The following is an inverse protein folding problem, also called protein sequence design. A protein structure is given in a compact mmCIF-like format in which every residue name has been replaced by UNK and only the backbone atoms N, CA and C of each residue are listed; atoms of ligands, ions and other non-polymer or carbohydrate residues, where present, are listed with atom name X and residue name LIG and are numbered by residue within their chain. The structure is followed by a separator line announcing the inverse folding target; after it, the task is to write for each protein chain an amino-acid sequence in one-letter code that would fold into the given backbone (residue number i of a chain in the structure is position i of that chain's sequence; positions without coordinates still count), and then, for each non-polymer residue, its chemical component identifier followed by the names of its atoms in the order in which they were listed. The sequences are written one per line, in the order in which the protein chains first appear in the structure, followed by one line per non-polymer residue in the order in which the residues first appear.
data_IF_738375742456
#
_entry.id   IF_738375742456
#
_cell.length_a   1.000
_cell.length_b   1.000
_cell.length_c   1.000
_cell.angle_alpha   90.00
_cell.angle_beta   90.00
_cell.angle_gamma   90.00
#
_symmetry.space_group_name_H-M   'P 1'
#
loop_
_entity.id
_entity.type
_entity.pdbx_description
1 polymer ?
#
# COMPACT_ATOMS: atom_id res chain seq x y z
N UNK A 1 19.76 -33.41 -60.32
CA UNK A 1 20.58 -31.94 -59.24
C UNK A 1 20.66 -32.65 -57.98
N UNK A 2 21.73 -32.19 -57.17
CA UNK A 2 22.31 -32.48 -56.02
C UNK A 2 22.14 -30.98 -55.42
N UNK A 3 20.88 -30.98 -54.57
CA UNK A 3 20.50 -29.56 -53.73
C UNK A 3 21.60 -29.70 -52.44
N UNK A 4 22.49 -29.15 -52.61
CA UNK A 4 23.38 -28.93 -50.94
C UNK A 4 22.80 -27.77 -50.39
N UNK A 5 21.94 -28.62 -48.85
CA UNK A 5 21.38 -27.54 -47.57
C UNK A 5 22.64 -28.06 -46.99
N UNK A 6 23.89 -27.81 -46.60
CA UNK A 6 24.75 -27.82 -46.05
C UNK A 6 25.69 -26.62 -45.59
N UNK A 7 25.20 -25.54 -46.77
CA UNK A 7 25.72 -24.15 -46.65
C UNK A 7 24.50 -22.90 -45.82
N UNK A 8 23.76 -23.37 -45.66
CA UNK A 8 22.11 -22.87 -45.63
C UNK A 8 22.01 -23.24 -43.59
N UNK A 9 21.75 -21.52 -42.94
CA UNK A 9 20.94 -22.24 -41.22
C UNK A 9 19.46 -23.25 -41.99
N UNK A 10 19.37 -23.74 -41.01
CA UNK A 10 18.21 -24.83 -41.32
C UNK A 10 17.06 -23.88 -41.39
N UNK A 11 16.73 -22.61 -40.92
CA UNK A 11 15.82 -21.64 -40.85
C UNK A 11 15.58 -21.43 -41.95
N UNK A 12 16.30 -21.09 -43.06
CA UNK A 12 16.56 -20.63 -44.84
C UNK A 12 16.45 -22.03 -45.21
N UNK A 13 16.84 -22.85 -45.32
CA UNK A 13 16.20 -24.18 -46.11
C UNK A 13 14.77 -24.54 -46.25
N UNK A 14 13.89 -24.11 -45.22
CA UNK A 14 12.58 -24.17 -45.31
C UNK A 14 12.12 -24.45 -46.52
N UNK A 15 11.79 -22.81 -47.11
CA UNK A 15 10.93 -22.39 -48.47
C UNK A 15 11.55 -23.28 -49.50
N UNK A 16 13.02 -23.41 -49.50
CA UNK A 16 13.86 -24.24 -50.96
C UNK A 16 13.54 -25.70 -50.59
N UNK A 17 13.33 -26.28 -49.65
CA UNK A 17 13.02 -27.90 -49.11
C UNK A 17 11.95 -28.51 -49.36
N UNK A 18 11.12 -27.58 -48.86
CA UNK A 18 9.05 -27.49 -49.60
C UNK A 18 9.19 -27.18 -51.21
N UNK A 19 9.48 -26.11 -51.84
CA UNK A 19 9.68 -26.84 -52.89
C UNK A 19 10.35 -27.39 -54.19
N UNK A 20 11.53 -28.31 -53.37
CA UNK A 20 12.28 -29.17 -54.11
C UNK A 20 11.58 -30.26 -53.72
N UNK A 21 10.41 -30.55 -52.99
CA UNK A 21 9.58 -31.47 -52.44
C UNK A 21 10.28 -32.70 -51.52
N UNK A 22 11.26 -31.75 -50.89
CA UNK A 22 11.87 -32.49 -49.63
C UNK A 22 11.29 -32.29 -47.79
N UNK A 23 9.73 -32.87 -48.35
CA UNK A 23 9.14 -32.81 -46.78
C UNK A 23 9.52 -32.81 -45.82
N UNK A 24 10.28 -33.95 -45.62
CA UNK A 24 11.50 -34.09 -44.36
C UNK A 24 12.53 -33.40 -43.87
N UNK A 25 12.89 -32.54 -44.56
CA UNK A 25 14.06 -31.62 -44.19
C UNK A 25 12.98 -30.57 -43.86
N UNK A 26 12.03 -30.25 -44.82
CA UNK A 26 11.38 -29.14 -44.43
C UNK A 26 10.54 -29.11 -43.27
N UNK A 27 10.13 -29.94 -42.87
CA UNK A 27 9.64 -30.62 -40.99
C UNK A 27 10.81 -30.53 -40.02
N UNK A 28 11.66 -30.96 -40.28
CA UNK A 28 12.53 -30.81 -39.15
C UNK A 28 13.33 -29.59 -39.44
N UNK A 29 13.65 -28.73 -39.91
CA UNK A 29 13.69 -27.18 -40.08
C UNK A 29 12.77 -26.39 -39.65
N UNK A 30 11.61 -26.69 -39.89
CA UNK A 30 10.38 -25.88 -39.14
C UNK A 30 10.19 -26.45 -37.55
N UNK A 31 10.76 -27.70 -37.31
CA UNK A 31 10.75 -27.67 -36.27
C UNK A 31 11.91 -27.18 -35.22
N UNK A 32 12.75 -27.19 -35.80
CA UNK A 32 14.12 -25.86 -35.00
C UNK A 32 13.61 -24.60 -35.07
N UNK A 33 13.18 -24.17 -35.71
CA UNK A 33 12.55 -22.60 -36.06
C UNK A 33 11.73 -22.60 -34.84
N UNK A 34 10.37 -23.63 -34.45
CA UNK A 34 9.28 -23.49 -33.40
C UNK A 34 10.25 -23.71 -32.13
N UNK A 35 11.07 -24.43 -31.97
CA UNK A 35 11.83 -24.99 -30.74
C UNK A 35 12.38 -23.64 -30.28
N UNK A 36 12.94 -22.44 -31.09
CA UNK A 36 13.49 -21.24 -30.78
C UNK A 36 12.53 -20.24 -30.12
N UNK A 37 11.19 -20.33 -30.61
CA UNK A 37 9.97 -19.48 -30.19
C UNK A 37 9.40 -19.66 -29.06
N UNK A 38 8.88 -21.10 -29.08
CA UNK A 38 8.74 -21.89 -27.58
C UNK A 38 9.98 -21.35 -26.76
N UNK A 39 11.16 -21.33 -26.59
CA UNK A 39 12.39 -21.24 -25.89
C UNK A 39 12.18 -19.81 -25.40
N UNK A 40 11.83 -19.04 -26.23
CA UNK A 40 11.50 -17.20 -25.60
C UNK A 40 10.28 -16.76 -25.12
N UNK A 41 8.77 -17.94 -25.93
CA UNK A 41 7.47 -18.10 -25.37
C UNK A 41 7.75 -17.98 -23.70
N UNK A 42 8.12 -19.10 -23.36
CA UNK A 42 8.62 -20.53 -22.16
C UNK A 42 9.06 -19.32 -21.14
N UNK A 43 10.23 -18.46 -21.90
CA UNK A 43 10.80 -17.14 -20.83
C UNK A 43 10.59 -16.18 -20.36
N UNK A 44 8.65 -15.76 -20.97
CA UNK A 44 8.07 -14.58 -20.96
C UNK A 44 6.96 -15.20 -20.37
N UNK A 45 6.51 -16.54 -19.77
CA UNK A 45 5.04 -17.15 -19.63
C UNK A 45 5.05 -16.41 -18.36
N UNK A 46 5.94 -16.33 -17.16
CA UNK A 46 6.05 -15.76 -15.74
C UNK A 46 6.71 -14.31 -15.64
N UNK A 47 5.47 -13.50 -15.28
CA UNK A 47 6.05 -11.92 -15.22
C UNK A 47 6.12 -11.52 -13.34
N UNK A 48 7.20 -10.71 -13.11
CA UNK A 48 7.06 -10.44 -11.66
C UNK A 48 6.61 -8.86 -11.88
N UNK A 49 5.04 -8.99 -10.84
CA UNK A 49 4.89 -7.58 -10.75
C UNK A 49 5.38 -7.34 -8.93
N UNK A 50 5.44 -5.90 -8.39
CA UNK A 50 4.79 -5.52 -7.18
C UNK A 50 3.08 -5.39 -6.86
N UNK A 51 2.40 -5.98 -6.32
CA UNK A 51 1.36 -5.71 -5.77
C UNK A 51 1.35 -5.10 -4.22
N UNK A 52 0.26 -4.18 -4.21
CA UNK A 52 -0.36 -4.24 -2.97
C UNK A 52 -0.96 -4.82 -2.11
N UNK A 53 -0.86 -5.83 -1.43
CA UNK A 53 -1.50 -6.75 -0.71
C UNK A 53 -1.98 -6.51 0.97
N UNK A 54 -3.08 -6.10 1.53
CA UNK A 54 -3.78 -6.21 2.87
C UNK A 54 -4.16 -7.28 3.79
N UNK A 55 -2.80 -7.09 4.47
CA UNK A 55 -3.02 -8.21 5.41
C UNK A 55 -3.86 -7.85 7.28
N UNK A 56 -4.48 -9.01 7.54
CA UNK A 56 -4.81 -8.46 9.08
C UNK A 56 -3.81 -8.63 9.65
N UNK A 57 -4.08 -7.25 10.64
CA UNK A 57 -2.55 -7.48 11.69
C UNK A 57 -3.50 -6.88 12.90
N UNK A 58 -2.52 -6.97 14.12
CA UNK A 58 -2.52 -6.32 15.81
C UNK A 58 -2.19 -4.94 15.70
N UNK A 59 -3.05 -4.64 16.15
CA UNK A 59 -2.56 -2.85 16.77
C UNK A 59 -2.62 -2.93 18.27
N UNK A 60 -1.54 -1.41 18.37
CA UNK A 60 -1.45 -1.64 20.17
C UNK A 60 -1.99 0.32 20.13
N UNK A 61 -2.67 0.47 20.91
CA UNK A 61 -2.52 1.70 21.07
C UNK A 61 -1.43 2.43 21.80
N UNK A 62 -0.56 3.59 21.26
CA UNK A 62 0.33 4.46 21.91
C UNK A 62 -0.03 5.13 23.08
N UNK A 63 -1.73 5.22 23.48
CA UNK A 63 -1.90 6.11 24.43
C UNK A 63 -2.87 5.14 25.52
N UNK A 64 -3.06 5.29 27.05
CA UNK A 64 -4.19 4.66 27.60
C UNK A 64 -5.50 5.19 26.88
N UNK A 65 -6.82 4.88 27.13
CA UNK A 65 -8.21 5.42 26.73
C UNK A 65 -8.52 6.22 28.81
N UNK A 66 -7.57 6.40 29.08
CA UNK A 66 -7.89 6.79 30.63
C UNK A 66 -6.25 8.24 30.67
N UNK A 67 -7.29 9.47 30.41
CA UNK A 67 -6.33 10.87 30.91
C UNK A 67 -7.31 11.68 31.83
N UNK A 68 -6.27 12.26 32.62
CA UNK A 68 -6.58 13.08 33.24
C UNK A 68 -7.16 14.62 33.10
N UNK A 69 -8.88 14.83 33.00
CA UNK A 69 -8.90 16.23 32.04
C UNK A 69 -8.53 17.44 33.58
N UNK A 70 -8.08 16.79 34.62
CA UNK A 70 -8.37 18.10 35.39
C UNK A 70 -6.98 18.87 35.27
N UNK A 71 -5.67 17.96 34.35
CA UNK A 71 -5.13 18.83 33.94
C UNK A 71 -4.83 20.11 32.65
N UNK A 72 -6.08 19.40 32.16
CA UNK A 72 -6.88 20.37 31.83
C UNK A 72 -7.75 21.74 32.46
N UNK A 73 -6.96 22.45 33.29
CA UNK A 73 -6.87 23.49 34.09
C UNK A 73 -7.34 24.55 32.90
N UNK A 74 -8.88 25.30 33.10
CA UNK A 74 -9.34 26.00 32.25
C UNK A 74 -9.13 27.30 32.41
N UNK A 75 -7.89 27.65 32.85
CA UNK A 75 -7.80 28.91 33.15
C UNK A 75 -7.38 29.67 31.99
N UNK A 76 -8.51 30.48 31.78
CA UNK A 76 -8.81 31.51 30.52
C UNK A 76 -7.41 32.51 30.35
N UNK A 77 -6.56 32.46 31.86
CA UNK A 77 -5.48 32.98 32.27
C UNK A 77 -4.17 32.36 31.08
N UNK A 78 -3.41 33.25 30.29
CA UNK A 78 -2.07 32.62 29.63
C UNK A 78 -1.22 32.47 30.99
N UNK A 79 -1.34 30.81 30.88
CA UNK A 79 -0.33 29.84 31.44
C UNK A 79 0.22 29.85 30.41
N UNK A 80 1.93 29.66 30.85
CA UNK A 80 2.67 29.50 29.85
C UNK A 80 2.95 28.19 28.65
N UNK A 81 2.26 27.29 29.61
CA UNK A 81 1.87 25.84 28.81
C UNK A 81 1.05 26.02 28.32
N UNK A 82 0.12 26.91 28.17
CA UNK A 82 -0.91 26.80 27.18
C UNK A 82 -1.20 27.73 26.13
N UNK A 83 -0.12 28.69 26.64
CA UNK A 83 0.28 30.09 25.21
C UNK A 83 0.46 29.39 24.11
N UNK A 84 1.70 28.23 24.26
CA UNK A 84 2.45 27.40 22.61
C UNK A 84 1.05 26.90 21.84
N UNK A 85 0.05 25.76 22.89
CA UNK A 85 -1.21 25.64 21.71
C UNK A 85 -2.11 26.18 21.58
N UNK A 86 -2.32 27.41 22.09
CA UNK A 86 -3.17 28.48 21.55
C UNK A 86 -2.91 28.93 20.80
N UNK A 87 -1.96 29.54 20.45
CA UNK A 87 -1.36 30.10 18.98
C UNK A 87 -1.72 29.03 17.78
N UNK A 88 -1.04 27.92 17.86
CA UNK A 88 -1.41 26.92 16.91
C UNK A 88 -3.55 26.51 16.91
N UNK A 89 -4.20 26.60 17.52
CA UNK A 89 -5.60 26.59 17.66
C UNK A 89 -5.84 28.01 17.12
N UNK A 90 -5.38 29.57 17.57
CA UNK A 90 -5.84 29.95 16.58
C UNK A 90 -5.18 30.73 15.28
N UNK A 91 -3.88 29.80 15.52
CA UNK A 91 -3.62 30.10 13.99
C UNK A 91 -4.53 29.23 12.90
N UNK A 92 -4.94 28.09 13.18
CA UNK A 92 -6.03 27.06 12.34
C UNK A 92 -7.49 27.98 12.02
N UNK A 93 -8.14 28.85 13.46
CA UNK A 93 -8.98 29.23 13.25
C UNK A 93 -8.68 30.63 12.22
N UNK A 94 -7.57 31.45 12.16
CA UNK A 94 -7.32 32.72 11.30
C UNK A 94 -6.61 32.04 9.74
N UNK A 95 -6.06 31.31 9.68
CA UNK A 95 -5.26 30.79 8.24
C UNK A 95 -5.26 29.56 7.63
N UNK A 96 -6.32 28.62 8.74
CA UNK A 96 -6.83 27.29 8.10
C UNK A 96 -5.06 26.56 8.71
N UNK A 97 -4.59 26.64 9.63
CA UNK A 97 -3.15 25.67 9.46
C UNK A 97 -3.58 24.47 9.81
N UNK A 98 -2.79 22.82 9.08
CA UNK A 98 -3.51 21.63 9.40
C UNK A 98 -3.26 21.77 10.90
N UNK A 99 -4.24 21.02 11.00
CA UNK A 99 -4.25 20.38 12.74
C UNK A 99 -2.60 18.97 13.01
N UNK A 100 -2.58 18.69 14.44
CA UNK A 100 -1.09 17.81 14.48
C UNK A 100 -2.34 16.63 13.72
N UNK A 101 -1.37 15.50 13.70
CA UNK A 101 -1.66 14.31 13.53
C UNK A 101 -2.68 13.64 14.92
N UNK A 102 -3.55 12.87 14.08
CA UNK A 102 -4.80 12.23 14.87
C UNK A 102 -5.71 12.68 15.36
N UNK A 103 -5.40 14.87 14.87
CA UNK A 103 -6.20 15.71 15.36
C UNK A 103 -7.29 15.93 14.01
N UNK A 104 -8.80 16.12 14.42
CA UNK A 104 -9.43 17.29 13.66
C UNK A 104 -10.02 18.00 14.39
N UNK A 105 -11.42 19.22 13.44
CA UNK A 105 -11.76 20.28 14.33
C UNK A 105 -12.96 19.72 15.62
N UNK A 106 -12.85 18.90 15.72
CA UNK A 106 -14.17 17.96 15.98
C UNK A 106 -13.57 16.49 17.34
N UNK A 107 -12.99 16.05 16.88
CA UNK A 107 -12.51 14.77 17.31
C UNK A 107 -11.14 14.65 17.45
N UNK A 108 -10.33 13.80 17.73
CA UNK A 108 -9.44 13.53 18.14
C UNK A 108 -9.05 12.09 18.36
N UNK A 109 -8.45 11.44 17.68
CA UNK A 109 -8.39 9.95 17.43
C UNK A 109 -7.44 9.09 18.19
N UNK A 110 -7.07 8.15 19.06
CA UNK A 110 -6.19 7.91 19.64
C UNK A 110 -5.33 7.05 19.06
N UNK A 111 -4.04 7.26 18.87
CA UNK A 111 -3.12 6.42 17.86
C UNK A 111 -2.50 5.36 18.24
N UNK A 112 -2.30 4.49 17.27
CA UNK A 112 -2.12 3.43 17.47
C UNK A 112 -0.76 3.13 16.39
N UNK A 113 0.00 2.05 16.81
CA UNK A 113 0.89 1.02 16.11
C UNK A 113 0.99 -0.43 15.87
N UNK A 114 1.56 -0.62 15.08
CA UNK A 114 1.97 -2.52 14.66
C UNK A 114 2.87 -2.74 16.13
N UNK A 115 1.98 -3.83 16.74
CA UNK A 115 2.78 -5.06 17.57
C UNK A 115 4.01 -5.16 17.11
N UNK A 116 5.05 -5.40 18.18
CA UNK A 116 6.60 -4.84 17.68
C UNK A 116 7.08 -6.72 17.01
N UNK A 117 6.18 -7.41 16.60
CA UNK A 117 6.55 -8.85 15.89
C UNK A 117 6.32 -8.70 14.69
N UNK A 118 5.95 -7.98 13.78
CA UNK A 118 6.02 -7.22 12.32
C UNK A 118 6.88 -6.81 11.64
N UNK A 119 8.22 -7.01 11.45
CA UNK A 119 9.29 -6.58 10.96
C UNK A 119 9.08 -6.68 9.17
N UNK A 120 8.01 -6.23 8.72
CA UNK A 120 8.01 -5.99 7.65
C UNK A 120 7.85 -4.98 6.48
N UNK A 121 8.38 -3.90 5.31
CA UNK A 121 8.21 -2.79 5.16
C UNK A 121 6.47 -2.95 5.18
N UNK A 122 5.95 -2.49 5.60
CA UNK A 122 4.22 -1.95 5.84
C UNK A 122 4.62 -0.51 5.10
N UNK A 123 3.55 -0.66 4.10
CA UNK A 123 2.99 1.00 3.30
C UNK A 123 2.77 2.17 3.82
N UNK A 124 1.34 0.95 4.37
CA UNK A 124 0.27 1.81 5.59
C UNK A 124 -0.52 0.85 5.97
N UNK A 125 -1.09 1.55 7.21
CA UNK A 125 -1.69 0.70 8.35
C UNK A 125 -3.08 1.37 8.80
N UNK A 126 -4.24 0.50 8.46
CA UNK A 126 -5.32 1.60 8.90
C UNK A 126 -6.05 0.18 9.53
N UNK A 127 -6.62 0.70 10.64
CA UNK A 127 -7.50 0.36 12.31
C UNK A 127 -8.54 1.30 12.39
N UNK A 128 -9.49 0.61 13.27
CA UNK A 128 -10.65 1.53 13.89
C UNK A 128 -9.90 1.59 15.18
N UNK A 129 -10.06 2.52 15.24
CA UNK A 129 -9.60 3.36 16.53
C UNK A 129 -10.83 4.25 17.25
N UNK A 130 -10.51 4.43 18.57
CA UNK A 130 -11.55 5.69 19.69
C UNK A 130 -11.46 6.68 19.37
N UNK A 131 -12.11 7.44 18.66
CA UNK A 131 -12.04 9.36 18.97
C UNK A 131 -13.03 9.92 20.43
N UNK A 132 -12.42 10.85 20.41
CA UNK A 132 -12.67 11.72 21.56
C UNK A 132 -13.05 12.99 21.26
N UNK A 133 -14.34 13.29 21.48
CA UNK A 133 -15.19 15.00 21.12
C UNK A 133 -16.07 15.27 21.96
N UNK A 134 -16.25 16.55 22.57
CA UNK A 134 -16.58 17.36 23.41
C UNK A 134 -18.12 17.41 22.90
N UNK A 135 -18.97 16.93 23.55
CA UNK A 135 -20.16 17.53 23.55
C UNK A 135 -20.56 18.51 24.61
N UNK A 136 -21.14 19.58 24.31
CA UNK A 136 -21.38 20.74 25.34
C UNK A 136 -22.71 21.20 24.99
N UNK A 137 -23.63 21.40 26.48
CA UNK A 137 -24.62 21.73 26.32
C UNK A 137 -25.00 22.86 27.36
N UNK A 138 -25.70 23.66 27.09
CA UNK A 138 -25.79 24.96 27.09
C UNK A 138 -27.48 25.09 27.87
N UNK A 139 -27.42 25.68 29.24
CA UNK A 139 -28.70 26.40 29.72
C UNK A 139 -28.71 27.20 30.16
N UNK A 140 -30.10 27.96 30.24
CA UNK A 140 -30.44 28.97 30.98
C UNK A 140 -30.06 29.12 32.80
N UNK A 141 -29.44 30.19 32.77
CA UNK A 141 -29.35 30.54 34.52
C UNK A 141 -30.81 31.50 34.58
N UNK A 142 -31.07 31.27 35.85
CA UNK A 142 -31.78 32.13 36.58
C UNK A 142 -31.75 33.24 37.26
N UNK A 143 -32.03 34.49 36.64
CA UNK A 143 -31.52 35.50 37.50
C UNK A 143 -32.37 36.06 38.71
N UNK A 144 -31.28 35.96 39.99
CA UNK A 144 -31.60 36.16 41.46
C UNK A 144 -32.00 37.69 41.60
N UNK A 145 -33.05 38.20 42.27
CA UNK A 145 -33.63 39.41 43.19
C UNK A 145 -32.64 39.78 43.85
N UNK A 146 -32.04 41.63 43.17
CA UNK A 146 -30.90 41.66 44.41
C UNK A 146 -31.51 41.67 45.90
N UNK A 147 -29.95 41.18 46.39
CA UNK A 147 -30.33 41.00 48.39
C UNK A 147 -30.42 42.11 49.04
N UNK A 148 -30.34 43.41 48.41
CA UNK A 148 -30.62 44.84 49.05
C UNK A 148 -31.03 45.77 48.14
N UNK A 149 -32.26 46.85 48.33
CA UNK A 149 -32.85 47.39 47.59
C UNK A 149 -31.83 48.98 47.35
N UNK A 150 -30.57 49.00 48.05
CA UNK A 150 -29.79 49.86 47.76
C UNK A 150 -28.78 49.35 46.45
N UNK A 151 -28.92 48.26 46.07
CA UNK A 151 -28.46 47.52 44.35
C UNK A 151 -29.45 47.42 43.15
N UNK A 152 -30.45 48.72 43.17
CA UNK A 152 -30.89 48.60 42.09
C UNK A 152 -30.88 48.56 40.93
N UNK A 153 -29.50 48.39 40.00
CA UNK A 153 -29.10 48.24 39.04
C UNK A 153 -27.80 47.07 38.67
N UNK A 154 -28.32 45.75 39.62
CA UNK A 154 -27.18 44.87 39.64
C UNK A 154 -28.29 43.54 39.48
N UNK A 155 -27.58 43.22 38.41
CA UNK A 155 -28.21 41.80 38.28
C UNK A 155 -27.55 40.73 38.55
N UNK A 156 -28.23 39.72 39.80
CA UNK A 156 -27.73 38.71 40.68
C UNK A 156 -27.80 37.56 39.65
N UNK A 157 -27.13 36.38 39.50
CA UNK A 157 -26.91 35.32 38.86
C UNK A 157 -26.96 33.76 39.69
N UNK A 158 -28.08 33.10 39.84
CA UNK A 158 -28.02 31.81 40.85
C UNK A 158 -27.33 31.20 40.47
N UNK A 159 -26.67 31.32 40.41
CA UNK A 159 -25.40 29.86 40.20
C UNK A 159 -25.49 28.42 41.07
N UNK A 160 -26.10 29.17 42.54
CA UNK A 160 -26.34 27.43 43.54
C UNK A 160 -27.46 26.93 43.22
N UNK A 161 -28.54 27.54 42.83
CA UNK A 161 -30.12 27.13 42.38
C UNK A 161 -29.20 25.91 41.10
N UNK A 162 -28.82 26.79 39.84
CA UNK A 162 -28.04 26.01 39.15
C UNK A 162 -27.25 24.57 38.92
N UNK A 163 -26.51 24.52 39.72
CA UNK A 163 -25.41 23.48 40.21
C UNK A 163 -26.28 22.41 40.79
N UNK A 164 -27.47 22.75 41.56
CA UNK A 164 -28.40 21.87 42.39
C UNK A 164 -29.26 20.98 40.95
N UNK A 165 -30.03 21.86 40.53
CA UNK A 165 -30.76 21.20 39.09
C UNK A 165 -30.01 20.52 38.46
N UNK A 166 -28.11 20.37 38.20
CA UNK A 166 -27.49 19.74 37.28
C UNK A 166 -27.02 18.54 38.12
N UNK A 167 -27.20 18.61 39.33
CA UNK A 167 -26.16 17.52 39.96
C UNK A 167 -25.31 17.94 40.39
N UNK A 168 -24.66 19.36 40.22
CA UNK A 168 -22.90 19.55 40.28
C UNK A 168 -22.53 19.60 41.70
N UNK A 169 -21.92 18.86 42.71
CA UNK A 169 -21.65 18.46 43.82
C UNK A 169 -20.40 18.71 43.87
N UNK A 170 -19.49 19.23 43.90
CA UNK A 170 -18.10 19.69 43.65
C UNK A 170 -17.81 20.62 44.50
N UNK A 171 -17.29 20.74 45.91
CA UNK A 171 -17.24 22.11 47.10
C UNK A 171 -16.13 22.87 46.31
N UNK A 172 -14.93 22.21 45.39
CA UNK A 172 -14.15 23.05 44.54
C UNK A 172 -15.17 24.52 43.57
N UNK A 173 -16.29 23.94 43.58
CA UNK A 173 -17.31 24.72 42.66
C UNK A 173 -17.51 25.95 43.85
N UNK A 174 -16.41 27.27 44.01
CA UNK A 174 -16.55 27.81 44.76
C UNK A 174 -18.37 28.70 44.22
N UNK A 175 -19.09 28.63 45.38
CA UNK A 175 -20.23 29.81 45.31
C UNK A 175 -19.47 30.92 45.08
N UNK A 176 -19.98 31.64 44.22
CA UNK A 176 -19.92 33.10 44.32
C UNK A 176 -21.34 33.28 44.53
N UNK A 177 -21.77 33.56 46.14
CA UNK A 177 -23.59 34.01 46.49
C UNK A 177 -23.64 35.26 45.25
N UNK A 178 -23.01 36.19 45.39
CA UNK A 178 -23.00 37.55 44.34
C UNK A 178 -22.04 37.13 43.33
N UNK A 179 -22.85 37.60 41.60
CA UNK A 179 -21.39 38.63 41.25
C UNK A 179 -21.33 39.60 41.98
N UNK A 180 -20.50 39.90 42.72
CA UNK A 180 -20.75 41.17 43.79
C UNK A 180 -21.03 42.15 42.90
N UNK A 181 -21.75 43.46 43.72
CA UNK A 181 -22.18 44.48 43.54
C UNK A 181 -21.09 45.55 42.40
N UNK A 182 -20.74 45.54 41.24
CA UNK A 182 -20.23 46.52 40.13
C UNK A 182 -21.31 47.41 40.02
N UNK A 183 -20.99 48.66 40.62
CA UNK A 183 -21.84 49.83 40.55
C UNK A 183 -21.23 50.56 39.02
N UNK A 184 -22.29 50.30 38.17
CA UNK A 184 -21.70 50.99 36.99
C UNK A 184 -22.00 52.25 36.97
N UNK A 185 -20.69 53.03 37.30
CA UNK A 185 -20.35 54.27 36.66
C UNK A 185 -19.87 54.67 35.51
N UNK A 186 -20.67 56.10 34.78
CA UNK A 186 -20.57 55.85 33.07
C UNK A 186 -19.26 55.75 32.41
N UNK A 187 -18.67 54.71 32.42
CA UNK A 187 -17.39 54.77 31.77
C UNK A 187 -17.54 53.06 31.24
N UNK A 188 -17.77 53.04 29.94
CA UNK A 188 -17.99 51.73 29.65
C UNK A 188 -16.31 50.67 29.51
N UNK A 189 -16.47 50.06 30.57
CA UNK A 189 -15.39 48.77 30.49
C UNK A 189 -16.03 46.83 30.39
N UNK A 190 -15.01 46.90 29.44
CA UNK A 190 -15.88 45.21 29.04
C UNK A 190 -15.40 44.58 29.90
N UNK A 191 -16.06 43.55 29.72
CA UNK A 191 -15.64 42.30 30.84
C UNK A 191 -15.72 40.75 30.54
N UNK A 192 -14.11 40.40 30.67
CA UNK A 192 -13.88 38.97 29.95
C UNK A 192 -13.72 38.48 31.52
N UNK A 193 -14.56 37.23 32.07
CA UNK A 193 -13.82 35.88 32.83
C UNK A 193 -14.19 34.64 32.36
N UNK A 194 -13.64 33.86 32.32
CA UNK A 194 -13.96 32.58 33.16
C UNK A 194 -13.48 32.40 34.66
N UNK A 195 -14.06 31.72 35.14
CA UNK A 195 -13.73 31.96 36.68
C UNK A 195 -13.73 30.55 37.86
N UNK A 196 -14.31 29.55 37.15
CA UNK A 196 -14.91 28.44 38.30
C UNK A 196 -14.56 26.96 37.23
N UNK A 197 -13.95 26.25 37.99
CA UNK A 197 -13.75 24.86 37.42
C UNK A 197 -14.49 24.03 38.13
N UNK A 198 -15.61 23.68 37.55
CA UNK A 198 -16.02 21.84 38.62
C UNK A 198 -15.40 20.77 37.68
N UNK A 199 -15.76 19.75 38.37
CA UNK A 199 -15.62 18.09 37.55
C UNK A 199 -17.13 18.65 36.84
N UNK A 200 -16.90 18.88 35.86
CA UNK A 200 -18.22 18.69 34.69
C UNK A 200 -18.74 20.42 34.63
N UNK A 201 -17.90 21.11 34.58
CA UNK A 201 -18.81 22.25 34.10
C UNK A 201 -17.84 23.58 34.02
N UNK A 202 -18.26 24.69 33.04
CA UNK A 202 -17.23 25.72 33.01
C UNK A 202 -18.26 26.91 33.18
N UNK A 203 -18.28 28.23 34.16
CA UNK A 203 -19.02 29.40 33.97
C UNK A 203 -18.11 30.81 33.03
N UNK A 204 -18.49 31.06 31.79
CA UNK A 204 -18.34 31.98 31.39
C UNK A 204 -19.01 33.50 31.00
N UNK A 205 -18.32 34.52 31.36
CA UNK A 205 -19.13 35.61 31.22
C UNK A 205 -18.40 36.61 30.56
N UNK A 206 -19.27 37.55 29.86
CA UNK A 206 -18.95 38.79 29.02
C UNK A 206 -20.11 39.63 28.93
N UNK A 207 -19.62 41.30 29.16
CA UNK A 207 -20.34 42.13 28.95
C UNK A 207 -19.54 43.19 29.43
N UNK A 208 -20.55 44.26 29.77
CA UNK A 208 -20.04 45.81 29.83
C UNK A 208 -20.83 45.98 31.66
N UNK A 209 -19.41 47.00 31.99
CA UNK A 209 -20.11 47.18 33.37
C UNK A 209 -18.91 48.59 33.62
N UNK A 210 -19.58 50.02 34.68
CA UNK A 210 -18.82 50.60 35.17
C UNK A 210 -17.56 50.00 36.36
N UNK A 211 -16.32 50.72 36.72
CA UNK A 211 -14.75 49.90 37.14
C UNK A 211 -15.14 50.70 38.71
N UNK A 212 -15.31 49.69 39.32
CA UNK A 212 -14.82 49.93 40.69
C UNK A 212 -14.37 48.76 41.14
N UNK A 213 -12.75 48.52 41.87
CA UNK A 213 -12.21 47.53 42.50
C UNK A 213 -12.98 46.53 43.21
N UNK A 214 -12.94 44.91 42.69
CA UNK A 214 -13.40 43.79 43.33
C UNK A 214 -12.02 44.13 44.26
N UNK A 215 -12.09 43.35 45.46
CA UNK A 215 -10.20 42.69 46.12
C UNK A 215 -10.39 41.83 44.96
N UNK A 216 -9.61 42.55 43.75
CA UNK A 216 -7.97 42.25 42.96
C UNK A 216 -7.60 40.83 42.92
N UNK A 217 -8.75 39.88 42.96
CA UNK A 217 -8.62 38.47 42.74
C UNK A 217 -8.86 37.48 41.39
N UNK A 218 -9.34 37.70 40.55
CA UNK A 218 -10.10 37.44 39.02
C UNK A 218 -11.03 37.87 38.44
N UNK A 219 -11.21 39.06 38.10
CA UNK A 219 -11.68 39.79 36.67
C UNK A 219 -10.99 40.78 36.05
N UNK A 220 -10.42 40.43 35.03
CA UNK A 220 -9.59 41.86 33.82
C UNK A 220 -10.58 42.76 33.83
N UNK A 221 -11.05 43.28 34.25
CA UNK A 221 -11.81 44.52 34.01
C UNK A 221 -10.79 45.30 32.75
N UNK A 222 -10.94 45.68 31.55
CA UNK A 222 -10.41 46.39 31.11
C UNK A 222 -11.30 47.67 30.04
N UNK A 223 -10.65 48.89 29.50
CA UNK A 223 -11.60 49.82 28.85
C UNK A 223 -11.02 49.89 27.74
N UNK A 224 -10.48 49.26 27.09
CA UNK A 224 -9.93 48.60 25.30
C UNK A 224 -10.61 47.46 25.14
N UNK A 225 -10.12 47.68 23.94
CA UNK A 225 -10.51 46.17 22.80
C UNK A 225 -9.51 44.72 23.43
N UNK A 226 -8.41 44.94 24.08
CA UNK A 226 -7.73 43.94 24.14
C UNK A 226 -7.83 42.46 25.14
N UNK A 227 -7.47 41.47 24.94
CA UNK A 227 -8.03 40.37 25.41
C UNK A 227 -7.29 39.81 26.71
N UNK A 228 -8.16 39.44 27.69
CA UNK A 228 -7.19 38.84 29.03
C UNK A 228 -7.02 37.29 28.77
N UNK A 229 -7.43 36.82 28.05
CA UNK A 229 -7.52 35.29 28.07
C UNK A 229 -7.04 35.25 26.32
N UNK A 230 -6.84 33.74 26.38
CA UNK A 230 -6.62 33.23 25.21
C UNK A 230 -8.24 32.75 24.78
N UNK A 231 -9.22 32.41 25.28
CA UNK A 231 -10.63 31.98 25.37
C UNK A 231 -11.06 33.11 23.64
N UNK A 232 -10.90 34.42 24.86
CA UNK A 232 -11.23 34.85 23.95
C UNK A 232 -10.21 35.80 22.38
N UNK A 233 -9.13 35.71 22.81
CA UNK A 233 -8.36 35.77 21.72
C UNK A 233 -8.17 34.84 20.67
N UNK A 234 -9.14 33.47 20.78
CA UNK A 234 -9.26 32.59 19.51
C UNK A 234 -10.84 33.22 19.31
N UNK A 235 -11.72 33.67 20.01
CA UNK A 235 -12.90 34.18 19.34
C UNK A 235 -12.68 35.29 18.71
N UNK A 236 -12.04 35.76 19.45
CA UNK A 236 -11.46 37.15 18.13
C UNK A 236 -11.02 36.93 16.94
N UNK A 237 -10.57 35.66 16.68
CA UNK A 237 -10.27 35.07 15.42
C UNK A 237 -11.58 34.74 14.59
N UNK A 238 -12.50 34.18 15.20
CA UNK A 238 -13.58 33.48 14.64
C UNK A 238 -14.81 34.61 14.88
N UNK A 239 -14.89 35.22 15.19
CA UNK A 239 -16.34 36.59 14.96
C UNK A 239 -16.05 37.82 15.11
N UNK A 240 -14.10 38.06 15.37
CA UNK A 240 -13.92 39.69 15.49
C UNK A 240 -13.83 40.04 16.62
N UNK A 241 -13.55 41.48 16.54
CA UNK A 241 -13.22 41.90 18.42
C UNK A 241 -14.10 43.11 18.61
N UNK A 242 -15.56 42.99 17.90
CA UNK A 242 -16.62 44.00 18.01
C UNK A 242 -16.80 43.41 19.59
N UNK A 243 -17.26 42.01 19.64
CA UNK A 243 -17.87 41.37 20.96
C UNK A 243 -17.14 42.01 22.65
N UNK A 244 -15.69 42.40 22.07
CA UNK A 244 -15.28 42.51 23.50
C UNK A 244 -14.81 44.33 23.69
N UNK A 245 -15.09 44.88 22.39
CA UNK A 245 -14.82 46.41 22.45
C UNK A 245 -16.03 47.57 23.12
N UNK A 246 -15.49 47.91 23.65
CA UNK A 246 -16.59 49.06 24.85
C UNK A 246 -17.55 50.39 24.24
N UNK A 247 -16.97 50.04 22.92
CA UNK A 247 -18.12 51.18 22.41
C UNK A 247 -18.60 50.57 21.22
N UNK A 248 -18.74 49.35 21.13
CA UNK A 248 -19.77 48.38 20.06
C UNK A 248 -20.56 47.33 20.89
N UNK A 249 -22.04 47.65 20.15
CA UNK A 249 -23.02 47.01 21.35
C UNK A 249 -22.64 45.54 21.42
N UNK A 250 -23.64 44.96 22.57
CA UNK A 250 -23.55 43.55 22.69
C UNK A 250 -23.82 42.78 21.88
N UNK A 251 -22.97 41.24 21.55
CA UNK A 251 -23.18 40.56 20.33
C UNK A 251 -24.01 40.22 20.91
N UNK A 252 -25.03 39.50 20.02
CA UNK A 252 -26.09 38.37 19.87
C UNK A 252 -25.46 37.55 20.89
N UNK A 253 -26.49 36.73 21.61
CA UNK A 253 -26.13 35.55 22.41
C UNK A 253 -25.43 34.22 21.53
N UNK A 254 -26.78 33.96 20.70
CA UNK A 254 -26.87 33.08 19.90
C UNK A 254 -25.18 32.84 18.87
N UNK A 255 -24.33 33.85 19.02
CA UNK A 255 -23.06 33.98 18.20
C UNK A 255 -22.14 34.04 19.18
N UNK A 256 -22.61 34.20 20.34
CA UNK A 256 -21.56 34.11 21.86
C UNK A 256 -21.16 32.42 21.84
N UNK A 257 -22.32 31.46 22.33
CA UNK A 257 -23.01 30.36 22.18
C UNK A 257 -22.07 29.50 20.87
N UNK A 258 -22.36 29.87 19.88
CA UNK A 258 -21.90 29.18 18.88
C UNK A 258 -20.34 29.43 18.62
N UNK A 259 -19.56 30.55 18.51
CA UNK A 259 -18.30 31.08 19.11
C UNK A 259 -17.77 29.75 20.21
N UNK A 260 -18.00 29.85 21.03
CA UNK A 260 -17.41 29.59 22.34
C UNK A 260 -17.56 27.96 22.40
N UNK A 261 -18.62 27.46 21.35
CA UNK A 261 -18.81 25.74 21.44
C UNK A 261 -17.83 25.39 20.94
N UNK A 262 -17.42 25.88 19.21
CA UNK A 262 -16.57 26.03 18.46
C UNK A 262 -15.15 25.94 18.76
N UNK A 263 -14.79 27.03 19.63
CA UNK A 263 -13.28 27.03 20.24
C UNK A 263 -13.36 25.82 21.20
N UNK A 264 -14.00 25.37 21.71
CA UNK A 264 -13.90 24.87 23.06
C UNK A 264 -13.76 23.00 22.09
N UNK A 265 -14.44 22.71 21.54
CA UNK A 265 -14.87 21.71 20.69
C UNK A 265 -12.80 21.66 19.94
N UNK A 266 -12.89 22.49 19.06
CA UNK A 266 -11.69 22.51 18.61
C UNK A 266 -10.22 22.48 19.61
N UNK A 267 -10.30 23.14 20.41
CA UNK A 267 -9.35 23.44 21.43
C UNK A 267 -9.01 21.92 22.24
N UNK A 268 -10.02 21.35 22.88
CA UNK A 268 -10.27 20.43 23.33
C UNK A 268 -9.29 18.81 22.63
N UNK A 269 -10.13 18.88 21.08
CA UNK A 269 -8.90 17.96 20.29
C UNK A 269 -8.37 18.30 20.28
N UNK A 270 -7.17 19.49 19.99
CA UNK A 270 -6.26 19.77 19.52
C UNK A 270 -5.08 19.45 21.18
N UNK A 271 -5.73 19.86 22.28
CA UNK A 271 -4.89 19.75 23.83
C UNK A 271 -4.71 18.18 23.95
N UNK A 272 -5.68 17.27 23.35
CA UNK A 272 -5.98 15.55 23.97
C UNK A 272 -4.69 15.29 22.61
N UNK A 273 -4.58 15.84 21.57
CA UNK A 273 -2.87 15.58 20.16
C UNK A 273 -2.22 16.25 20.61
N UNK A 274 -1.81 16.63 21.22
CA UNK A 274 -0.80 17.84 21.75
C UNK A 274 -0.09 17.04 22.86
N UNK A 275 -0.81 16.29 23.60
CA UNK A 275 -0.30 15.78 24.51
C UNK A 275 0.25 17.07 25.96
N UNK A 276 -0.72 17.71 25.69
CA UNK A 276 -0.98 18.32 27.21
C UNK A 276 -1.87 17.74 28.17
N UNK A 277 -2.52 17.18 27.93
CA UNK A 277 -3.07 16.26 28.86
C UNK A 277 -2.48 14.94 28.66
N UNK A 278 -1.91 14.46 29.98
CA UNK A 278 -1.16 13.41 30.79
C UNK A 278 -2.00 11.76 30.59
N UNK A 279 -1.63 11.36 29.69
CA UNK A 279 -2.57 10.20 29.87
C UNK A 279 -2.13 8.81 30.49
N UNK A 280 -2.76 8.28 31.33
CA UNK A 280 -2.42 6.96 31.49
C UNK A 280 -1.75 6.28 31.34
N UNK A 281 -0.39 5.55 31.83
CA UNK A 281 0.49 4.54 31.53
C UNK A 281 -0.45 3.41 30.54
N UNK A 282 -0.09 2.72 29.51
CA UNK A 282 -0.85 1.86 29.00
C UNK A 282 -1.14 0.69 29.93
N UNK A 283 -1.99 0.03 30.22
CA UNK A 283 -1.70 -1.63 31.03
C UNK A 283 -1.04 -2.36 30.23
N UNK A 284 -0.55 -3.39 30.75
CA UNK A 284 0.64 -4.44 30.12
C UNK A 284 -0.49 -5.29 29.21
N UNK A 285 -1.74 -5.83 29.80
CA UNK A 285 -2.93 -6.50 28.87
C UNK A 285 -3.55 -5.60 28.03
N UNK A 286 -3.26 -4.38 27.68
CA UNK A 286 -4.35 -3.76 26.83
C UNK A 286 -4.85 -4.17 25.42
N UNK A 287 -6.16 -3.94 25.49
CA UNK A 287 -6.76 -5.06 24.07
C UNK A 287 -6.21 -4.43 22.93
N UNK A 288 -5.67 -5.53 22.16
CA UNK A 288 -5.00 -4.92 20.76
C UNK A 288 -6.25 -5.10 19.81
N UNK A 289 -6.18 -3.94 18.86
CA UNK A 289 -7.21 -3.77 17.92
C UNK A 289 -7.26 -4.13 16.92
N UNK A 290 -7.84 -4.37 16.13
CA UNK A 290 -7.69 -5.78 14.85
C UNK A 290 -7.32 -4.60 13.37
N UNK A 291 -6.38 -4.54 13.07
CA UNK A 291 -6.27 -3.49 11.67
C UNK A 291 -5.60 -4.87 10.34
N UNK A 292 -5.40 -3.70 9.33
CA UNK A 292 -5.11 -4.43 8.30
C UNK A 292 -3.40 -3.59 7.80
N UNK A 293 -2.52 -4.27 7.64
CA UNK A 293 -1.50 -3.78 6.94
C UNK A 293 -1.62 -3.57 5.69
N UNK A 294 -0.82 -3.02 4.76
CA UNK A 294 -1.06 -2.60 3.35
C UNK A 294 0.72 -3.02 2.85
N UNK A 295 1.17 -4.16 2.37
CA UNK A 295 2.60 -4.60 2.02
C UNK A 295 2.85 -4.50 0.34
N UNK A 296 3.97 -4.25 -0.10
CA UNK A 296 4.27 -4.31 -1.44
C UNK A 296 4.87 -5.74 -1.44
N UNK A 297 4.02 -6.80 -2.30
CA UNK A 297 4.77 -7.84 -2.29
C UNK A 297 5.26 -8.47 -3.74
N UNK A 298 6.20 -8.82 -4.46
CA UNK A 298 5.93 -9.53 -5.54
C UNK A 298 5.65 -10.75 -6.03
N UNK A 299 4.26 -10.40 -6.98
CA UNK A 299 3.62 -11.75 -7.05
C UNK A 299 3.79 -12.13 -8.59
N UNK A 300 4.05 -13.26 -8.98
CA UNK A 300 4.35 -14.16 -9.99
C UNK A 300 3.13 -14.22 -11.14
N UNK A 301 2.76 -13.67 -11.88
CA UNK A 301 1.49 -13.78 -12.51
C UNK A 301 1.39 -14.52 -14.35
N UNK A 302 0.81 -15.26 -14.83
CA UNK A 302 1.13 -15.93 -15.70
C UNK A 302 0.54 -15.28 -16.99
N UNK A 303 0.95 -14.70 -18.07
CA UNK A 303 0.96 -14.19 -18.93
C UNK A 303 0.31 -14.96 -20.36
N UNK A 304 -1.74 -14.49 -20.69
CA UNK A 304 -2.15 -15.11 -20.71
C UNK A 304 -1.39 -15.20 -22.35
N UNK A 305 -1.01 -14.42 -22.94
CA UNK A 305 -0.33 -14.31 -24.40
C UNK A 305 0.76 -15.41 -24.61
N UNK A 306 1.47 -15.64 -23.29
CA UNK A 306 2.88 -15.85 -23.87
C UNK A 306 2.27 -17.79 -23.50
N UNK A 307 1.36 -17.84 -22.46
CA UNK A 307 0.81 -18.91 -21.82
C UNK A 307 0.32 -19.78 -23.61
N UNK A 308 -0.81 -19.35 -23.82
CA UNK A 308 -1.50 -19.13 -25.49
C UNK A 308 -0.27 -20.00 -26.44
N UNK A 309 0.43 -19.19 -26.95
CA UNK A 309 1.55 -18.89 -27.74
C UNK A 309 2.13 -20.10 -27.51
N UNK A 310 2.64 -20.64 -26.05
CA UNK A 310 3.50 -21.72 -25.55
C UNK A 310 2.07 -23.34 -26.06
N UNK A 311 1.24 -22.57 -25.66
CA UNK A 311 0.58 -24.45 -25.93
C UNK A 311 0.02 -24.68 -27.28
N UNK A 312 0.26 -23.25 -27.95
CA UNK A 312 -0.03 -23.72 -29.64
C UNK A 312 0.70 -23.84 -30.21
N UNK A 313 1.99 -23.97 -29.95
CA UNK A 313 3.64 -24.01 -30.42
C UNK A 313 3.64 -25.60 -29.84
N UNK A 314 3.51 -26.06 -28.61
CA UNK A 314 3.45 -27.58 -27.76
C UNK A 314 2.23 -28.31 -28.39
N UNK A 315 1.30 -28.03 -28.95
CA UNK A 315 0.47 -29.17 -29.98
C UNK A 315 0.82 -28.82 -30.96
N UNK A 316 1.31 -28.00 -31.82
CA UNK A 316 2.14 -28.22 -33.66
C UNK A 316 3.28 -29.22 -33.37
N UNK A 317 3.57 -28.73 -31.65
CA UNK A 317 4.97 -30.26 -31.67
C UNK A 317 4.54 -31.78 -31.72
N UNK A 318 3.32 -31.88 -30.95
CA UNK A 318 2.67 -33.25 -30.78
C UNK A 318 1.97 -33.75 -31.93
N UNK A 319 1.64 -32.71 -32.92
CA UNK A 319 1.29 -33.40 -34.11
C UNK A 319 1.87 -33.66 -34.81
N UNK A 320 3.31 -32.77 -35.17
CA UNK A 320 4.33 -32.93 -36.26
C UNK A 320 5.35 -34.81 -35.69
N UNK A 321 5.45 -34.71 -34.26
CA UNK A 321 5.87 -35.96 -34.13
C UNK A 321 5.44 -36.84 -34.16
N UNK A 322 4.40 -36.90 -33.60
CA UNK A 322 3.07 -38.54 -34.11
C UNK A 322 3.26 -38.66 -35.96
N UNK A 323 3.21 -37.44 -36.55
CA UNK A 323 3.20 -37.79 -37.98
C UNK A 323 4.82 -38.16 -38.31
N UNK A 324 5.99 -37.46 -38.01
CA UNK A 324 7.12 -38.08 -38.39
C UNK A 324 7.02 -39.82 -37.60
N UNK A 325 6.83 -39.91 -36.63
CA UNK A 325 6.95 -41.40 -36.41
C UNK A 325 5.85 -42.28 -36.63
N UNK A 326 5.00 -41.85 -36.87
CA UNK A 326 3.43 -42.69 -37.36
C UNK A 326 3.45 -42.65 -39.13
N UNK A 327 4.37 -41.75 -39.35
CA UNK A 327 5.20 -42.16 -41.04
C UNK A 327 5.74 -42.93 -41.57
N UNK A 328 5.41 -44.25 -42.39
CA UNK A 328 6.23 -45.12 -42.90
C UNK A 328 7.37 -44.46 -43.70
N UNK A 329 8.51 -43.84 -43.00
CA UNK A 329 9.81 -43.34 -43.74
C UNK A 329 10.42 -44.65 -44.41
N UNK A 330 10.38 -45.05 -45.81
CA UNK A 330 11.07 -46.18 -46.65
C UNK A 330 12.31 -45.78 -46.60
N UNK A 331 12.79 -44.94 -46.05
CA UNK A 331 14.17 -43.99 -46.23
C UNK A 331 15.02 -44.27 -44.65
N UNK A 332 15.88 -45.63 -45.36
CA UNK A 332 17.06 -45.81 -44.21
C UNK A 332 18.23 -44.18 -44.03
N UNK A 333 17.56 -43.73 -43.15
CA UNK A 333 18.64 -42.34 -42.87
C UNK A 333 19.94 -43.47 -42.50
N UNK A 334 20.84 -43.46 -42.54
CA UNK A 334 22.21 -44.12 -41.43
C UNK A 334 21.93 -43.56 -40.18
N UNK A 335 21.93 -44.56 -38.97
CA UNK A 335 21.66 -43.51 -37.93
C UNK A 335 22.96 -43.12 -37.46
N UNK A 336 22.94 -41.92 -37.18
CA UNK A 336 24.32 -41.23 -37.03
C UNK A 336 24.79 -41.99 -35.50
N UNK A 337 26.10 -42.66 -35.64
CA UNK A 337 26.81 -43.04 -34.34
C UNK A 337 27.26 -42.25 -33.34
N UNK A 338 25.94 -43.03 -32.18
CA UNK A 338 25.80 -42.08 -30.64
C UNK A 338 27.06 -42.65 -30.54
N UNK A 339 27.92 -43.52 -30.44
CA UNK A 339 29.23 -43.62 -29.47
C UNK A 339 29.99 -44.03 -30.58
N UNK A 340 31.41 -43.95 -29.84
CA UNK A 340 32.73 -44.49 -30.49
C UNK A 340 32.77 -45.66 -30.86
N UNK A 341 32.25 -46.76 -30.39
CA UNK A 341 32.00 -48.20 -30.91
C UNK A 341 31.18 -48.57 -32.29
N UNK A 342 30.00 -47.50 -32.41
CA UNK A 342 29.39 -47.68 -33.50
C UNK A 342 30.17 -46.56 -34.85
N UNK A 343 30.80 -45.97 -34.47
CA UNK A 343 31.85 -45.03 -35.26
C UNK A 343 32.90 -46.56 -35.73
N UNK A 344 33.38 -47.14 -35.07
CA UNK A 344 34.65 -48.18 -35.59
C UNK A 344 34.20 -49.43 -35.89
N UNK A 345 32.70 -49.44 -35.86
CA UNK A 345 31.82 -50.53 -36.21
C UNK A 345 31.44 -50.45 -38.10
N UNK A 346 31.30 -48.81 -38.22
CA UNK A 346 31.51 -48.53 -39.78
C UNK A 346 32.68 -48.50 -40.61
N UNK A 347 33.90 -48.66 -39.90
CA UNK A 347 35.07 -48.55 -40.43
C UNK A 347 35.89 -50.00 -40.11
N UNK A 348 35.18 -50.53 -39.41
CA UNK A 348 36.21 -51.77 -38.95
C UNK A 348 36.35 -53.10 -40.10
N UNK A 349 35.41 -53.19 -40.95
CA UNK A 349 35.31 -54.38 -42.43
C UNK A 349 35.95 -53.14 -43.59
N UNK A 350 36.40 -51.82 -43.45
CA UNK A 350 36.66 -51.53 -44.54
C UNK A 350 38.21 -51.76 -44.76
N UNK A 351 38.48 -52.01 -46.54
CA UNK A 351 39.61 -51.61 -47.08
C UNK A 351 40.65 -50.61 -46.54
N UNK A 352 39.82 -49.51 -45.98
CA UNK A 352 40.58 -48.30 -45.92
C UNK A 352 41.66 -48.65 -44.99
N UNK A 353 41.25 -48.80 -44.20
CA UNK A 353 42.66 -49.14 -42.95
C UNK A 353 43.43 -50.01 -42.91
N UNK A 354 43.65 -50.64 -43.69
CA UNK A 354 45.02 -52.28 -43.97
C UNK A 354 45.59 -51.69 -45.88
N UNK A 355 44.70 -50.72 -46.13
CA UNK A 355 45.48 -50.79 -47.25
C UNK A 355 46.79 -50.32 -47.31
N UNK A 356 48.23 -50.82 -47.76
CA UNK A 356 49.66 -50.39 -47.67
C UNK A 356 49.82 -49.66 -48.40
N UNK A 357 49.35 -49.24 -49.77
CA UNK A 357 49.40 -48.57 -50.97
C UNK A 357 47.78 -47.50 -51.38
N UNK A 358 47.79 -46.68 -51.01
CA UNK A 358 46.43 -45.95 -51.03
C UNK A 358 46.91 -45.28 -52.36
N UNK A 359 45.59 -45.83 -53.38
CA UNK A 359 44.79 -44.85 -54.59
C UNK A 359 45.37 -43.41 -54.24
N UNK A 360 46.01 -43.01 -54.95
CA UNK A 360 46.49 -41.41 -55.46
C UNK A 360 45.61 -40.41 -55.01
N UNK A 361 44.73 -40.22 -55.35
CA UNK A 361 43.59 -39.87 -54.91
C UNK A 361 42.15 -40.66 -54.15
N UNK A 362 42.23 -41.01 -52.90
CA UNK A 362 41.73 -41.58 -52.24
C UNK A 362 40.66 -41.10 -51.72
N UNK A 363 39.42 -40.90 -52.12
CA UNK A 363 38.03 -40.27 -51.79
C UNK A 363 37.41 -41.46 -51.08
N UNK A 364 36.60 -41.15 -49.66
CA UNK A 364 35.84 -41.94 -48.81
C UNK A 364 34.64 -41.44 -49.19
N UNK A 365 33.50 -42.24 -49.29
CA UNK A 365 32.47 -42.68 -49.38
C UNK A 365 31.72 -43.26 -48.32
N UNK A 366 30.46 -43.16 -47.51
CA UNK A 366 29.60 -43.80 -46.68
C UNK A 366 28.45 -44.32 -47.72
N UNK A 367 28.33 -45.73 -47.45
CA UNK A 367 26.91 -46.60 -48.13
C UNK A 367 27.32 -47.91 -48.01
N UNK A 368 26.74 -49.08 -49.01
CA UNK A 368 26.75 -50.25 -48.67
C UNK A 368 27.97 -50.46 -49.37
N UNK A 369 28.93 -51.43 -49.46
CA UNK A 369 30.04 -51.93 -49.92
C UNK A 369 30.60 -53.58 -49.22
N UNK A 370 31.36 -53.95 -50.37
CA UNK A 370 31.84 -55.78 -49.97
C UNK A 370 32.81 -55.22 -48.95
N UNK A 371 32.87 -55.63 -47.55
CA UNK A 371 34.10 -55.55 -47.26
C UNK A 371 35.38 -56.75 -47.08
N UNK A 372 36.48 -56.47 -46.54
CA UNK A 372 37.73 -57.89 -46.89
C UNK A 372 37.26 -58.69 -46.53
N UNK A 373 36.54 -59.12 -45.70
CA UNK A 373 35.93 -60.24 -45.07
C UNK A 373 34.66 -61.11 -46.22
N UNK A 374 34.50 -60.18 -47.33
CA UNK A 374 33.66 -60.72 -48.33
C UNK A 374 31.98 -60.64 -47.97
N UNK A 375 31.95 -59.59 -46.58
CA UNK A 375 30.90 -59.74 -46.37
C UNK A 375 30.10 -58.17 -46.92
N UNK A 376 28.85 -58.26 -47.18
CA UNK A 376 28.03 -56.72 -46.90
C UNK A 376 27.89 -56.64 -46.02
N UNK A 377 28.77 -54.80 -46.11
CA UNK A 377 28.53 -53.72 -45.07
C UNK A 377 28.07 -52.79 -45.46
N UNK A 378 27.85 -51.63 -44.30
CA UNK A 378 27.21 -50.43 -44.38
C UNK A 378 28.28 -49.50 -43.63
N UNK A 379 28.56 -48.64 -44.73
CA UNK A 379 29.86 -48.19 -43.70
C UNK A 379 30.35 -47.09 -43.90
N UNK A 380 31.81 -46.62 -44.03
CA UNK A 380 32.54 -45.78 -44.83
C UNK A 380 33.48 -46.58 -45.71
N UNK A 381 34.01 -46.61 -46.70
CA UNK A 381 34.61 -47.13 -47.52
C UNK A 381 35.67 -46.26 -48.94
N UNK A 382 36.42 -46.45 -49.37
CA UNK A 382 36.46 -45.57 -50.95
C UNK A 382 36.04 -45.84 -51.71
N UNK A 383 35.25 -44.84 -52.29
CA UNK A 383 34.46 -44.42 -53.03
C UNK A 383 33.80 -44.89 -54.15
N UNK A 384 34.82 -45.64 -55.08
CA UNK A 384 34.70 -46.66 -55.93
C UNK A 384 34.57 -47.74 -55.33
N UNK A 385 34.40 -48.22 -54.40
CA UNK A 385 33.84 -49.39 -54.34
C UNK A 385 32.71 -49.47 -53.22
N UNK A 386 32.19 -48.32 -52.87
CA UNK A 386 30.33 -47.94 -52.20
C UNK A 386 29.58 -48.11 -53.60
N UNK A 387 28.96 -48.91 -53.44
CA UNK A 387 27.61 -48.98 -54.63
C UNK A 387 27.36 -47.93 -54.72
N UNK A 388 26.93 -47.40 -55.57
CA UNK A 388 26.23 -46.40 -56.29
C UNK A 388 24.85 -46.23 -55.46
N UNK A 389 23.88 -45.30 -55.23
CA UNK A 389 22.43 -45.67 -54.84
C UNK A 389 22.08 -45.31 -56.09
N UNK A 390 21.29 -45.97 -57.11
CA UNK A 390 20.63 -46.58 -58.15
C UNK A 390 19.08 -46.18 -57.68
N UNK A 391 18.41 -45.39 -58.33
CA UNK A 391 16.74 -44.85 -57.54
C UNK A 391 15.94 -45.52 -58.17
N UNK A 392 16.20 -46.63 -59.19
CA UNK A 392 15.46 -47.72 -59.68
C UNK A 392 15.26 -49.32 -59.58
N UNK A 393 16.33 -49.66 -58.44
CA UNK A 393 16.56 -51.34 -58.27
C UNK A 393 15.61 -51.30 -56.69
N UNK A 394 14.59 -50.70 -56.15
CA UNK A 394 14.02 -50.99 -54.71
C UNK A 394 13.13 -52.38 -55.25
N UNK A 395 12.92 -52.85 -56.09
CA UNK A 395 11.89 -53.76 -56.86
C UNK A 395 12.85 -55.20 -57.13
N UNK A 396 12.89 -56.00 -56.91
CA UNK A 396 13.00 -57.60 -57.29
C UNK A 396 14.04 -58.56 -56.48
N UNK A 397 14.68 -58.16 -55.67
CA UNK A 397 15.43 -59.39 -54.91
C UNK A 397 15.13 -59.74 -53.28
N UNK A 398 13.76 -59.73 -53.43
CA UNK A 398 13.01 -60.96 -52.47
C UNK A 398 12.69 -61.99 -52.64
N UNK A 399 12.78 -62.34 -53.57
CA UNK A 399 12.18 -63.57 -54.21
C UNK A 399 12.89 -64.51 -55.26
N UNK A 400 14.27 -64.73 -54.63
CA UNK A 400 14.43 -66.24 -54.29
C UNK A 400 16.08 -65.88 -53.87
N UNK A 401 15.63 -67.20 -52.85
CA UNK A 401 16.98 -67.70 -51.89
C UNK A 401 16.60 -68.17 -50.42
N UNK A 402 16.15 -69.31 -50.48
CA UNK A 402 15.80 -69.99 -49.16
C UNK A 402 15.80 -71.40 -49.29
N UNK A 403 17.01 -71.79 -48.88
CA UNK A 403 17.52 -73.33 -48.97
C UNK A 403 16.80 -73.63 -47.59
N UNK A 404 15.94 -74.59 -47.06
CA UNK A 404 16.40 -75.33 -46.09
C UNK A 404 16.63 -75.20 -44.52
N UNK A 405 15.69 -74.74 -43.14
CA UNK A 405 15.82 -76.30 -42.64
C UNK A 405 14.46 -75.94 -41.55
N UNK A 406 14.04 -77.33 -41.57
CA UNK A 406 13.58 -77.79 -40.36
C UNK A 406 12.32 -77.06 -39.16
#
# INVERSE_FOLDING_TARGET
MDLNYTSLPPQLSIVRAIKAGHVLIGVVCFIALLANVLAVGLGGIFNEKPVLVTYPVELQNLHSAKFDLAALRPTTRNDARQRDNMISVKSNFTLGTEMPPWVTAEYYFQPFELSATETTEVESISGLTRGYGLDITCGDVTLAKPINETLLNTTVIDVSSYKKERGITDERCVDFPTLAPGRILNETASVEAARIWCRGGIILYWGRGGVRAFPATAADWHSDGMSGSWLTEIMKADIGNDFINPNEPNPEESLMVSSTMDVWRRSFSYFLGSGVVPYEPLEEDAPKIAGTATVTETRIFMSNSAFLISIVIMAIYVVLAAYIYGSPMGFFLPRMPTSIAAIVEMIAPSTALRDSTPVSEARFAFGRYIGKDGGRHVGIEYAELVMPASPHQAHVQDATNNPEAN
#
